data_IF_611182101836
#
_entry.id   IF_611182101836
#
_cell.length_a   1.000
_cell.length_b   1.000
_cell.length_c   1.000
_cell.angle_alpha   90.00
_cell.angle_beta   90.00
_cell.angle_gamma   90.00
#
_symmetry.space_group_name_H-M   'P 1'
#
loop_
_entity.id
_entity.type
_entity.pdbx_description
1 polymer ?
#
# COMPACT_ATOMS: atom_id res chain seq x y z
N UNK A 1 -44.95 -48.76 -13.42
CA UNK A 1 -44.09 -48.74 -12.71
C UNK A 1 -43.23 -47.42 -12.85
N UNK A 2 -43.51 -46.25 -11.64
CA UNK A 2 -42.86 -44.90 -11.80
C UNK A 2 -41.43 -44.90 -10.75
N UNK A 3 -40.40 -44.26 -11.33
CA UNK A 3 -39.55 -44.03 -10.47
C UNK A 3 -38.38 -44.49 -11.03
N UNK A 4 -37.07 -43.66 -11.14
CA UNK A 4 -36.82 -42.30 -10.23
C UNK A 4 -35.87 -40.76 -10.71
N UNK A 5 -36.06 -40.09 -9.87
CA UNK A 5 -34.98 -38.92 -9.50
C UNK A 5 -34.44 -38.11 -11.43
N UNK A 6 -33.69 -37.02 -11.34
CA UNK A 6 -33.07 -36.41 -10.65
C UNK A 6 -33.24 -35.26 -11.44
N UNK A 7 -33.05 -33.87 -10.96
CA UNK A 7 -32.83 -32.55 -11.45
C UNK A 7 -31.05 -32.34 -11.58
N UNK A 8 -31.34 -31.73 -12.62
CA UNK A 8 -29.89 -30.95 -12.63
C UNK A 8 -29.44 -29.84 -12.28
N UNK A 9 -29.25 -30.09 -10.82
CA UNK A 9 -28.22 -28.86 -9.80
C UNK A 9 -27.56 -27.99 -11.11
N UNK A 10 -28.28 -26.47 -10.98
CA UNK A 10 -27.47 -25.53 -10.95
C UNK A 10 -26.38 -25.60 -10.78
N UNK A 11 -25.31 -25.78 -11.22
CA UNK A 11 -23.28 -25.40 -11.24
C UNK A 11 -23.32 -24.03 -11.68
N UNK A 12 -23.58 -22.95 -10.93
CA UNK A 12 -22.89 -21.49 -11.43
C UNK A 12 -21.57 -21.33 -11.02
N UNK A 13 -20.73 -20.71 -12.02
CA UNK A 13 -19.38 -21.14 -12.21
C UNK A 13 -19.26 -20.11 -10.53
N UNK A 14 -18.25 -20.94 -9.64
CA UNK A 14 -18.06 -19.90 -8.45
C UNK A 14 -16.49 -18.73 -9.34
N UNK A 15 -16.59 -18.01 -8.01
CA UNK A 15 -15.91 -16.40 -8.38
C UNK A 15 -13.99 -16.68 -8.16
N UNK A 16 -13.49 -17.11 -9.63
CA UNK A 16 -12.08 -17.45 -9.71
C UNK A 16 -11.77 -16.47 -8.37
N UNK A 17 -10.76 -16.80 -7.32
CA UNK A 17 -9.56 -16.17 -6.96
C UNK A 17 -8.73 -15.06 -7.83
N UNK A 18 -9.17 -14.48 -8.01
CA UNK A 18 -7.89 -13.11 -8.34
C UNK A 18 -6.71 -13.77 -8.60
N UNK A 19 -5.62 -14.39 -9.40
CA UNK A 19 -4.24 -14.11 -9.43
C UNK A 19 -3.48 -13.59 -8.15
N UNK A 20 -2.35 -14.49 -8.01
CA UNK A 20 -1.66 -13.66 -6.73
C UNK A 20 -0.54 -12.73 -7.63
N UNK A 21 -0.76 -11.35 -6.99
CA UNK A 21 -0.25 -10.58 -7.66
C UNK A 21 1.23 -10.23 -7.95
N UNK A 22 2.47 -9.80 -8.94
CA UNK A 22 3.52 -9.92 -8.67
C UNK A 22 3.90 -9.73 -7.94
N UNK A 23 4.94 -10.56 -7.15
CA UNK A 23 5.33 -10.39 -5.38
C UNK A 23 6.42 -9.05 -5.67
N UNK A 24 6.30 -8.09 -6.09
CA UNK A 24 7.53 -7.47 -5.88
C UNK A 24 7.92 -7.22 -4.22
N UNK A 25 9.22 -7.26 -3.94
CA UNK A 25 9.89 -7.32 -2.49
C UNK A 25 9.46 -6.67 -1.58
N UNK A 26 9.32 -6.91 -0.65
CA UNK A 26 8.59 -5.73 1.07
C UNK A 26 9.44 -4.14 0.65
N UNK A 27 8.50 -3.09 0.63
CA UNK A 27 8.69 -2.06 0.35
C UNK A 27 9.39 -1.87 2.24
N UNK A 28 10.21 -0.88 2.31
CA UNK A 28 10.63 -0.10 3.24
C UNK A 28 10.58 1.51 3.60
N UNK A 29 9.13 1.86 4.67
CA UNK A 29 9.29 2.86 4.20
C UNK A 29 9.02 3.70 5.60
N UNK A 30 9.88 5.06 5.93
CA UNK A 30 9.32 5.63 7.21
C UNK A 30 8.59 6.63 7.49
N UNK A 31 7.27 6.45 8.76
CA UNK A 31 6.42 7.01 8.74
C UNK A 31 6.30 8.01 9.98
N UNK A 32 6.75 9.45 9.61
CA UNK A 32 7.08 10.89 10.60
C UNK A 32 5.27 11.52 10.60
N UNK A 33 5.66 12.04 11.83
CA UNK A 33 4.86 12.89 12.20
C UNK A 33 3.29 12.81 12.68
N UNK A 34 2.19 13.23 12.59
CA UNK A 34 1.35 13.00 13.65
C UNK A 34 0.40 11.60 13.23
N UNK A 35 1.50 10.05 13.50
CA UNK A 35 0.92 9.18 13.55
C UNK A 35 0.82 8.59 14.84
N UNK A 36 0.16 7.47 15.24
CA UNK A 36 0.27 6.67 16.17
C UNK A 36 1.67 6.26 16.99
N UNK A 37 2.27 5.29 15.73
CA UNK A 37 4.04 4.63 16.04
C UNK A 37 4.31 5.46 14.82
N UNK A 38 5.08 6.21 14.77
CA UNK A 38 6.37 7.06 14.21
C UNK A 38 7.34 6.14 13.78
N UNK A 39 8.12 6.30 12.54
CA UNK A 39 9.41 5.29 12.23
C UNK A 39 9.27 4.13 11.27
N UNK A 40 10.05 3.24 10.78
CA UNK A 40 10.23 2.71 9.52
C UNK A 40 9.13 1.75 9.67
N UNK A 41 8.36 1.09 8.47
CA UNK A 41 7.47 -0.06 8.46
C UNK A 41 7.89 -0.89 7.45
N UNK A 42 7.51 -2.22 7.38
CA UNK A 42 7.79 -3.46 6.12
C UNK A 42 6.38 -2.96 5.71
N UNK A 43 5.98 -2.92 4.31
CA UNK A 43 5.02 -3.36 3.47
C UNK A 43 5.43 -3.95 2.53
N UNK A 44 4.01 -4.68 2.08
CA UNK A 44 4.11 -5.66 0.71
C UNK A 44 4.41 -4.75 -0.60
N UNK A 45 5.03 -5.41 -1.51
CA UNK A 45 5.29 -4.45 -2.91
C UNK A 45 3.42 -3.66 -3.13
N UNK A 46 3.56 -2.78 -3.82
CA UNK A 46 2.54 -2.05 -4.01
C UNK A 46 1.46 -1.34 -2.59
N UNK A 47 1.84 -1.46 -1.98
CA UNK A 47 1.43 -0.54 -0.93
C UNK A 47 1.52 0.69 -1.44
N UNK A 48 0.19 1.59 -0.88
CA UNK A 48 -0.22 2.97 -1.16
C UNK A 48 0.66 3.58 0.43
N UNK A 49 -0.20 4.87 0.38
CA UNK A 49 0.62 5.82 1.95
C UNK A 49 -0.39 5.57 2.61
N UNK A 50 -1.66 5.10 2.04
CA UNK A 50 -2.67 4.27 2.87
C UNK A 50 -2.08 3.09 3.90
N UNK A 51 -1.44 2.55 3.26
CA UNK A 51 -1.41 1.31 4.05
C UNK A 51 -0.32 1.50 5.10
N UNK A 52 0.74 2.61 4.43
CA UNK A 52 1.47 2.73 5.74
C UNK A 52 1.21 3.83 6.96
N UNK A 53 -0.02 4.34 6.44
CA UNK A 53 -0.63 5.34 7.86
C UNK A 53 -1.06 3.64 8.66
N UNK A 54 -1.78 3.20 7.54
CA UNK A 54 -2.88 2.20 8.77
C UNK A 54 -1.21 0.89 9.70
N UNK A 55 -0.40 1.07 8.86
CA UNK A 55 0.86 0.10 9.66
C UNK A 55 1.04 1.09 10.83
N UNK A 56 1.78 2.28 10.99
CA UNK A 56 1.74 3.35 11.81
C UNK A 56 0.64 3.44 12.60
N UNK A 57 -0.36 2.36 12.88
CA UNK A 57 -1.90 2.83 13.43
C UNK A 57 -2.08 3.45 13.32
N UNK A 58 -2.43 4.30 12.02
CA UNK A 58 -3.43 5.28 11.81
C UNK A 58 -2.60 7.00 12.38
N UNK A 59 -3.72 7.77 11.73
CA UNK A 59 -3.06 9.31 11.62
C UNK A 59 -3.54 9.34 13.41
N UNK A 60 -3.45 10.23 13.96
CA UNK A 60 -3.66 10.63 15.30
C UNK A 60 -4.95 11.63 14.89
N UNK A 61 -6.30 12.20 15.79
CA UNK A 61 -7.50 13.18 15.60
C UNK A 61 -6.90 14.41 15.58
N UNK A 62 -7.50 14.60 14.46
CA UNK A 62 -7.35 16.18 14.15
C UNK A 62 -6.43 16.21 13.69
N UNK A 63 -5.40 15.60 12.61
CA UNK A 63 -4.34 15.53 11.72
C UNK A 63 -4.97 15.73 10.38
N UNK A 64 -4.60 17.04 9.47
CA UNK A 64 -5.11 17.13 7.97
C UNK A 64 -4.37 16.30 7.47
N UNK A 65 -4.70 15.00 6.69
CA UNK A 65 -4.41 14.52 5.78
C UNK A 65 -4.71 14.87 4.00
N UNK A 66 -5.57 15.92 4.17
CA UNK A 66 -6.71 16.73 3.06
C UNK A 66 -5.33 16.41 2.02
N UNK A 67 -3.59 17.05 2.14
CA UNK A 67 -2.69 17.31 1.27
C UNK A 67 -2.01 16.12 0.96
N UNK A 68 -2.25 14.96 1.65
CA UNK A 68 -1.33 13.61 1.39
C UNK A 68 -2.16 12.92 0.17
N UNK A 69 -1.51 12.56 -0.47
CA UNK A 69 -2.24 11.16 -1.45
C UNK A 69 -2.14 9.93 -1.36
N UNK A 70 -3.28 9.70 -0.34
CA UNK A 70 -3.19 8.31 0.42
C UNK A 70 -3.58 7.05 -0.55
N UNK A 71 -3.72 7.45 -2.17
CA UNK A 71 -4.02 6.80 -2.96
C UNK A 71 -2.61 5.96 -3.65
N UNK A 72 -1.71 7.06 -3.34
CA UNK A 72 -0.31 6.76 -4.35
C UNK A 72 0.23 5.49 -3.77
N UNK A 73 1.19 4.99 -4.75
CA UNK A 73 1.98 3.71 -4.86
C UNK A 73 3.20 4.14 -3.64
N UNK A 74 3.64 3.57 -2.84
CA UNK A 74 4.69 3.84 -2.31
C UNK A 74 5.81 3.26 -3.08
N UNK A 75 7.17 3.99 -2.83
CA UNK A 75 8.47 3.30 -3.29
C UNK A 75 9.15 2.91 -1.94
N UNK A 76 10.34 2.07 -2.13
CA UNK A 76 11.29 1.43 -1.20
C UNK A 76 12.16 2.74 -0.87
N UNK A 77 12.44 2.35 0.55
CA UNK A 77 13.35 3.91 1.21
C UNK A 77 12.69 5.46 0.94
N UNK A 78 11.01 4.83 1.14
CA UNK A 78 10.25 6.26 0.98
C UNK A 78 9.76 6.86 2.57
N UNK A 79 9.96 8.13 2.05
CA UNK A 79 9.57 8.66 4.17
C UNK A 79 7.91 9.47 3.21
N UNK A 80 6.91 9.46 4.05
CA UNK A 80 5.60 9.46 4.42
C UNK A 80 5.81 10.72 5.98
N UNK A 81 5.56 11.96 5.39
CA UNK A 81 5.60 12.73 6.93
C UNK A 81 3.99 13.22 6.83
N UNK A 82 3.49 13.14 8.17
CA UNK A 82 2.14 13.26 8.12
C UNK A 82 1.44 14.12 9.29
N UNK A 83 0.67 15.11 8.30
CA UNK A 83 0.19 16.14 9.76
C UNK A 83 1.64 17.57 9.43
N UNK A 84 2.07 17.52 8.87
CA UNK A 84 3.54 18.46 8.40
C UNK A 84 3.35 19.11 7.27
N UNK A 85 2.99 20.50 6.66
CA UNK A 85 3.59 21.03 5.46
C UNK A 85 5.16 20.35 5.32
N UNK A 86 4.27 19.50 3.65
CA UNK A 86 5.76 18.77 2.89
C UNK A 86 6.52 20.44 2.81
N UNK A 87 7.95 19.92 3.28
CA UNK A 87 8.90 20.96 2.97
C UNK A 87 8.93 20.80 1.19
N UNK A 88 9.30 22.06 0.61
CA UNK A 88 9.09 22.16 -0.71
C UNK A 88 10.74 21.25 -1.08
N UNK A 89 10.25 20.03 -1.75
CA UNK A 89 11.70 18.93 -1.76
C UNK A 89 11.40 17.91 -1.11
N UNK A 90 10.63 17.27 -0.80
CA UNK A 90 10.40 15.70 -0.60
C UNK A 90 9.55 15.07 -2.06
N UNK A 91 10.12 15.29 -2.76
CA UNK A 91 9.62 14.55 -4.12
C UNK A 91 10.82 13.65 -4.06
N UNK A 92 10.47 12.38 -4.95
CA UNK A 92 11.25 11.53 -4.99
C UNK A 92 12.52 11.83 -5.06
N UNK A 93 13.59 11.47 -4.07
CA UNK A 93 14.78 11.56 -3.91
C UNK A 93 15.42 10.32 -4.95
N UNK A 94 15.58 10.78 -6.39
CA UNK A 94 16.00 10.31 -7.14
C UNK A 94 17.29 10.13 -7.49
N UNK A 95 18.11 8.77 -6.14
CA UNK A 95 19.28 8.52 -6.05
C UNK A 95 19.83 9.18 -7.22
N UNK A 96 21.40 9.58 -6.72
CA UNK A 96 22.00 9.67 -8.31
C UNK A 96 22.22 8.75 -8.87
N UNK A 97 22.24 8.89 -10.36
CA UNK A 97 22.27 8.14 -10.76
C UNK A 97 23.75 7.80 -11.29
N UNK A 98 24.28 6.28 -11.09
CA UNK A 98 25.58 6.02 -11.28
C UNK A 98 26.41 6.28 -12.41
N UNK A 99 27.30 7.23 -12.28
CA UNK A 99 27.89 8.10 -13.15
C UNK A 99 29.34 7.40 -12.77
N UNK A 100 29.24 6.68 -14.41
CA UNK A 100 30.74 6.26 -15.10
C UNK A 100 31.51 6.16 -14.25
N UNK A 101 31.94 4.35 -14.58
CA UNK A 101 33.15 3.87 -14.66
C UNK A 101 33.64 4.10 -15.94
N UNK A 102 34.59 5.16 -16.16
CA UNK A 102 35.68 4.80 -17.62
C UNK A 102 36.63 4.00 -17.20
#
# INVERSE_FOLDING_TARGET
TPGPADGPAVTGPAPASPPPSPSAGPLVVDVSGKVARPGVHRLPAGSRVEDALEAAGGVRPGTDTSGLNRARLLTDGEQVAVGVDPAPGAGPVAGPGAAGVA
#
